data_IF_450258460618
#
_entry.id   IF_450258460618
#
_cell.length_a   1.000
_cell.length_b   1.000
_cell.length_c   1.000
_cell.angle_alpha   90.00
_cell.angle_beta   90.00
_cell.angle_gamma   90.00
#
_symmetry.space_group_name_H-M   'P 1'
#
loop_
_entity.id
_entity.type
_entity.pdbx_description
1 polymer ?
#
# COMPACT_ATOMS: atom_id res chain seq x y z
N UNK A 1 -11.26 -28.14 -66.93
CA UNK A 1 -12.23 -27.73 -66.24
C UNK A 1 -12.51 -28.16 -64.62
N UNK A 2 -12.58 -27.85 -63.48
CA UNK A 2 -12.72 -26.35 -62.76
C UNK A 2 -11.93 -25.97 -61.73
N UNK A 3 -11.32 -24.89 -61.90
CA UNK A 3 -10.56 -24.53 -60.37
C UNK A 3 -11.55 -24.82 -59.03
N UNK A 4 -11.24 -25.06 -58.14
CA UNK A 4 -11.91 -24.60 -57.07
C UNK A 4 -11.09 -24.45 -55.52
N UNK A 5 -10.35 -23.55 -55.51
CA UNK A 5 -9.20 -22.75 -54.44
C UNK A 5 -10.67 -22.50 -53.40
N UNK A 6 -10.46 -23.45 -51.92
CA UNK A 6 -10.94 -23.94 -51.11
C UNK A 6 -10.12 -22.80 -49.67
N UNK A 7 -10.59 -21.54 -50.40
CA UNK A 7 -10.00 -20.66 -49.43
C UNK A 7 -10.25 -20.86 -47.67
N UNK A 8 -8.86 -21.28 -47.18
CA UNK A 8 -8.87 -21.49 -45.59
C UNK A 8 -8.76 -20.05 -44.84
N UNK A 9 -10.28 -20.02 -44.13
CA UNK A 9 -9.65 -18.51 -43.37
C UNK A 9 -9.56 -18.60 -42.37
N UNK A 10 -8.16 -18.64 -41.95
CA UNK A 10 -7.73 -18.57 -40.76
C UNK A 10 -8.65 -16.99 -40.40
N UNK A 11 -8.92 -17.12 -39.16
CA UNK A 11 -9.73 -16.05 -38.48
C UNK A 11 -8.73 -16.18 -37.19
N UNK A 12 -7.50 -15.61 -37.29
CA UNK A 12 -6.39 -15.34 -36.08
C UNK A 12 -7.71 -14.01 -35.12
N UNK A 13 -7.96 -14.72 -33.90
CA UNK A 13 -8.80 -13.72 -33.15
C UNK A 13 -7.24 -12.87 -32.66
N UNK A 14 -7.15 -11.89 -32.93
CA UNK A 14 -6.22 -10.84 -32.58
C UNK A 14 -6.77 -10.94 -31.27
N UNK A 15 -5.98 -11.43 -30.20
CA UNK A 15 -6.11 -11.14 -28.39
C UNK A 15 -6.11 -9.61 -28.42
N UNK A 16 -7.03 -8.31 -28.13
CA UNK A 16 -7.14 -7.43 -27.50
C UNK A 16 -6.39 -7.62 -26.41
N UNK A 17 -5.39 -7.64 -26.64
CA UNK A 17 -4.27 -7.30 -25.10
C UNK A 17 -4.56 -5.54 -25.45
N UNK A 18 -5.91 -5.37 -24.96
CA UNK A 18 -6.74 -3.69 -24.29
C UNK A 18 -5.77 -4.45 -22.74
N UNK A 19 -4.25 -4.62 -22.54
CA UNK A 19 -4.44 -4.71 -21.10
C UNK A 19 -5.03 -3.13 -20.28
N UNK A 20 -5.97 -3.31 -19.21
CA UNK A 20 -6.23 -2.02 -18.82
C UNK A 20 -4.78 -1.35 -18.23
N UNK A 21 -4.66 -0.17 -18.52
CA UNK A 21 -3.41 0.68 -17.88
C UNK A 21 -4.06 0.37 -16.44
N UNK A 22 -3.65 -0.42 -15.77
CA UNK A 22 -4.11 -0.02 -14.13
C UNK A 22 -3.50 1.47 -13.66
N UNK A 23 -4.15 2.15 -13.68
CA UNK A 23 -3.81 3.41 -13.30
C UNK A 23 -3.28 3.01 -11.85
N UNK A 24 -1.97 3.32 -11.44
CA UNK A 24 -1.11 2.65 -10.53
C UNK A 24 -1.64 3.54 -9.07
N UNK A 25 -2.19 3.13 -8.49
CA UNK A 25 -2.88 3.83 -7.37
C UNK A 25 -1.76 4.15 -6.66
N UNK A 26 -0.67 3.68 -6.94
CA UNK A 26 0.84 4.09 -5.65
C UNK A 26 0.90 5.56 -5.58
N UNK A 27 0.74 5.88 -4.12
CA UNK A 27 0.93 6.95 -3.71
C UNK A 27 -0.61 7.62 -3.38
N UNK A 28 -1.84 7.42 -3.48
CA UNK A 28 -3.02 7.47 -3.34
C UNK A 28 -3.01 7.50 -1.53
N UNK A 29 -4.01 8.35 -1.08
CA UNK A 29 -4.47 8.71 0.10
C UNK A 29 -5.26 6.80 0.85
N UNK A 30 -4.83 6.86 1.91
CA UNK A 30 -5.51 5.26 2.59
C UNK A 30 -5.59 5.66 4.01
N UNK A 31 -6.76 5.00 4.63
CA UNK A 31 -6.45 4.68 5.68
C UNK A 31 -5.41 3.81 6.28
N UNK A 32 -5.34 3.66 7.69
CA UNK A 32 -4.37 2.91 8.22
C UNK A 32 -4.96 2.12 9.11
N UNK A 33 -5.35 0.78 8.93
CA UNK A 33 -6.06 -0.31 9.70
C UNK A 33 -5.20 -1.38 10.00
N UNK A 34 -5.75 -1.59 11.29
CA UNK A 34 -5.14 -3.11 11.73
C UNK A 34 -6.51 -4.46 11.78
N UNK A 35 -5.85 -5.91 12.27
CA UNK A 35 -6.67 -6.36 13.14
C UNK A 35 -7.70 -5.89 13.96
N UNK A 36 -9.22 -6.14 14.15
CA UNK A 36 -9.75 -6.32 15.14
C UNK A 36 -9.41 -7.48 16.14
N UNK A 37 -9.52 -7.05 17.49
CA UNK A 37 -9.69 -7.72 18.52
C UNK A 37 -10.86 -8.59 18.37
N UNK A 38 -10.88 -9.79 18.76
CA UNK A 38 -12.65 -10.42 19.19
C UNK A 38 -13.79 -9.72 19.41
N UNK A 39 -13.59 -8.75 20.52
CA UNK A 39 -14.50 -7.64 20.91
C UNK A 39 -14.71 -6.86 19.90
N UNK A 40 -13.57 -6.17 19.19
CA UNK A 40 -13.84 -5.13 18.16
C UNK A 40 -15.08 -5.45 16.99
N UNK A 41 -14.58 -6.53 16.78
CA UNK A 41 -14.68 -7.17 15.62
C UNK A 41 -16.73 -7.58 15.67
N UNK A 42 -16.75 -8.49 16.83
CA UNK A 42 -18.32 -8.35 17.52
C UNK A 42 -18.73 -7.47 17.82
N UNK A 43 -18.37 -6.13 18.17
CA UNK A 43 -19.24 -4.32 18.18
C UNK A 43 -19.24 -4.10 16.78
N UNK A 44 -18.23 -4.42 15.62
CA UNK A 44 -18.30 -3.79 14.72
C UNK A 44 -19.18 -4.86 13.71
N UNK A 45 -20.19 -5.91 13.81
CA UNK A 45 -20.94 -6.39 13.17
C UNK A 45 -20.23 -7.86 12.42
N UNK A 46 -18.89 -7.81 13.01
CA UNK A 46 -18.31 -8.70 12.38
C UNK A 46 -16.83 -8.53 11.33
N UNK A 47 -16.63 -7.30 10.94
CA UNK A 47 -15.83 -6.70 10.73
C UNK A 47 -14.45 -7.15 11.26
N UNK A 48 -13.81 -7.57 10.28
CA UNK A 48 -12.06 -8.06 10.79
C UNK A 48 -11.04 -7.17 11.08
N UNK A 49 -11.66 -5.66 10.78
CA UNK A 49 -10.43 -4.43 10.59
C UNK A 49 -10.86 -3.11 11.27
N UNK A 50 -10.26 -2.48 12.07
CA UNK A 50 -10.00 -1.39 12.69
C UNK A 50 -9.17 -0.41 12.54
N UNK A 51 -9.53 0.91 12.29
CA UNK A 51 -9.12 2.03 11.93
C UNK A 51 -7.51 2.02 13.13
N UNK A 52 -6.41 2.40 12.51
CA UNK A 52 -5.48 2.57 13.13
C UNK A 52 -5.45 4.23 13.63
N UNK A 53 -5.52 5.02 14.94
CA UNK A 53 -5.66 6.14 15.21
C UNK A 53 -4.64 7.05 15.51
N UNK A 54 -4.29 8.40 15.10
CA UNK A 54 -3.11 9.40 15.13
C UNK A 54 -2.41 9.08 16.13
N UNK A 55 -2.95 9.07 17.41
CA UNK A 55 -2.32 8.73 19.10
C UNK A 55 -1.66 7.13 18.85
N UNK A 56 -1.97 6.11 18.05
CA UNK A 56 -1.59 4.96 18.12
C UNK A 56 -0.33 4.85 17.69
N UNK A 57 -0.02 6.00 16.54
CA UNK A 57 1.62 5.76 15.70
C UNK A 57 2.24 6.67 16.73
N UNK A 58 3.62 5.68 17.11
CA UNK A 58 4.91 7.25 17.67
C UNK A 58 5.16 7.82 16.64
N UNK A 59 5.82 8.45 17.26
CA UNK A 59 6.48 9.62 16.37
C UNK A 59 7.87 9.15 15.32
N UNK A 60 8.05 9.39 14.22
CA UNK A 60 9.39 8.31 13.44
C UNK A 60 9.42 7.31 13.17
N UNK A 61 7.62 6.97 13.61
CA UNK A 61 7.41 5.49 13.44
C UNK A 61 7.03 5.26 11.70
N UNK A 62 7.42 4.27 10.76
CA UNK A 62 6.81 3.60 9.82
C UNK A 62 5.72 2.67 10.21
N UNK A 63 4.53 2.90 9.32
CA UNK A 63 3.49 1.80 9.48
C UNK A 63 3.26 1.16 8.25
N UNK A 64 3.08 -0.50 8.04
CA UNK A 64 2.56 -1.01 7.12
C UNK A 64 1.28 -1.42 7.58
N UNK A 65 0.36 -1.48 6.66
CA UNK A 65 -1.21 -1.93 7.19
C UNK A 65 -1.80 -2.26 5.80
N UNK A 66 -2.26 -3.80 6.41
CA UNK A 66 -2.33 -4.73 5.41
C UNK A 66 -4.09 -4.73 5.08
N UNK A 67 -4.72 -4.62 4.52
CA UNK A 67 -6.25 -4.85 4.04
C UNK A 67 -7.02 -3.17 4.19
N UNK A 68 -6.54 -1.89 3.63
CA UNK A 68 -6.78 -1.00 3.63
C UNK A 68 -8.09 -0.91 2.44
N UNK A 69 -9.10 -0.62 2.18
CA UNK A 69 -9.93 -0.92 1.71
C UNK A 69 -9.73 0.30 0.17
N UNK A 70 -9.07 1.45 0.64
CA UNK A 70 -8.42 2.73 -0.31
C UNK A 70 -7.61 2.25 -1.36
N UNK A 71 -7.07 1.18 -1.10
CA UNK A 71 -5.70 0.48 -2.16
C UNK A 71 -5.89 -0.48 -2.73
N UNK A 72 -7.24 -1.21 -2.92
CA UNK A 72 -7.82 -2.10 -4.15
C UNK A 72 -6.50 -3.30 -3.45
N UNK A 73 -6.18 -4.12 -4.41
CA UNK A 73 -4.79 -5.36 -4.07
C UNK A 73 -3.56 -4.64 -3.52
N UNK A 74 -3.25 -2.79 -3.76
CA UNK A 74 -1.78 -2.40 -2.70
C UNK A 74 -2.42 -2.55 -1.10
N UNK A 75 -0.76 -2.14 -0.36
CA UNK A 75 -1.31 -2.11 1.14
C UNK A 75 -1.32 -0.67 0.85
N UNK A 76 -1.26 -0.18 2.12
CA UNK A 76 -1.33 1.37 2.77
C UNK A 76 -0.18 1.69 3.50
N UNK A 77 0.64 2.27 3.29
CA UNK A 77 2.40 2.27 3.69
C UNK A 77 2.01 4.03 4.59
N UNK A 78 2.73 4.16 5.68
CA UNK A 78 2.92 5.52 6.26
C UNK A 78 4.55 5.57 6.72
N UNK A 79 5.23 6.38 5.86
CA UNK A 79 6.56 6.61 6.68
C UNK A 79 6.53 7.81 7.70
N UNK A 80 7.91 7.83 7.94
CA UNK A 80 7.54 9.20 9.15
C UNK A 80 7.72 10.20 8.87
N UNK A 81 7.65 10.64 7.68
CA UNK A 81 7.97 12.31 7.11
C UNK A 81 6.32 12.44 6.67
N UNK A 82 5.25 11.53 7.04
CA UNK A 82 3.50 11.41 6.37
C UNK A 82 3.25 12.40 7.06
N UNK A 83 2.51 13.25 6.78
CA UNK A 83 2.02 14.59 7.85
C UNK A 83 0.90 13.90 8.89
N UNK A 84 0.81 14.33 9.63
CA UNK A 84 -0.53 13.88 11.02
C UNK A 84 -1.37 14.75 10.43
N UNK A 85 -2.64 14.12 11.13
CA UNK A 85 -4.34 14.91 10.54
C UNK A 85 -4.39 15.99 11.39
N UNK A 86 -4.38 16.96 11.09
CA UNK A 86 -4.60 18.11 11.72
C UNK A 86 -5.87 18.68 12.27
N UNK A 87 -6.05 19.00 13.33
CA UNK A 87 -7.73 19.60 13.33
C UNK A 87 -7.98 20.88 12.76
N UNK A 88 -9.27 20.43 12.29
CA UNK A 88 -9.94 21.38 11.09
C UNK A 88 -10.61 22.74 12.28
N UNK A 89 -10.18 23.91 11.56
CA UNK A 89 -11.20 25.10 12.49
C UNK A 89 -12.53 24.86 11.71
N UNK A 90 -13.55 25.82 12.63
CA UNK A 90 -15.09 26.28 12.45
C UNK A 90 -15.31 26.34 10.68
N UNK A 91 -13.75 26.80 9.79
CA UNK A 91 -14.35 27.06 8.43
C UNK A 91 -13.42 25.75 7.61
N UNK A 92 -13.08 25.05 8.19
CA UNK A 92 -12.48 23.87 7.55
C UNK A 92 -11.08 23.54 7.04
N UNK A 93 -10.21 25.12 7.89
CA UNK A 93 -8.89 25.25 7.55
C UNK A 93 -8.31 24.10 8.58
N UNK A 94 -6.81 23.41 7.81
CA UNK A 94 -6.26 23.40 9.05
C UNK A 94 -5.55 23.94 10.32
N UNK A 95 -5.33 23.35 11.48
CA UNK A 95 -5.07 24.17 12.79
C UNK A 95 -3.30 23.72 12.79
N UNK A 96 -3.20 24.33 14.30
CA UNK A 96 -1.55 23.58 14.63
C UNK A 96 -1.27 22.51 15.06
N UNK A 97 -3.15 22.22 15.85
CA UNK A 97 -3.51 21.33 16.22
C UNK A 97 -3.63 19.50 15.56
N UNK A 98 -2.89 18.47 16.58
CA UNK A 98 -2.93 16.99 15.57
C UNK A 98 -4.13 16.63 16.20
N UNK A 99 -5.21 16.47 15.43
CA UNK A 99 -6.36 15.50 15.95
C UNK A 99 -5.99 13.90 16.13
N UNK A 100 -5.54 13.49 17.30
CA UNK A 100 -5.35 12.58 18.01
C UNK A 100 -6.39 11.08 17.84
N UNK A 101 -7.29 11.52 17.53
CA UNK A 101 -8.69 10.82 17.60
C UNK A 101 -9.07 10.55 16.22
N UNK A 102 -8.35 11.51 15.06
CA UNK A 102 -8.62 11.08 13.83
C UNK A 102 -7.84 9.55 13.24
N UNK A 103 -8.65 8.73 12.08
CA UNK A 103 -7.73 7.83 11.50
C UNK A 103 -6.47 8.00 10.59
N UNK A 104 -5.16 7.62 11.22
CA UNK A 104 -4.19 7.60 10.89
C UNK A 104 -4.18 7.31 9.10
N UNK A 105 -3.85 8.60 8.48
CA UNK A 105 -3.56 8.21 6.84
C UNK A 105 -2.06 7.48 6.33
N UNK A 106 -2.28 7.15 5.39
CA UNK A 106 -0.68 6.93 4.23
C UNK A 106 -1.11 6.92 2.79
N UNK A 107 -0.46 6.26 2.30
CA UNK A 107 -0.91 6.04 0.90
C UNK A 107 -0.45 4.49 0.53
N UNK A 108 -0.84 4.40 -0.88
CA UNK A 108 -1.30 3.26 -1.22
C UNK A 108 0.35 2.52 -2.20
N UNK A 109 0.51 1.59 -1.78
CA UNK A 109 1.98 1.30 -2.01
C UNK A 109 2.15 -0.52 -2.39
N UNK A 110 3.44 -1.16 -3.28
CA UNK A 110 3.66 -2.17 -3.41
C UNK A 110 4.31 -2.64 -3.29
N UNK A 111 4.95 -4.40 -2.99
CA UNK A 111 6.13 -5.02 -2.88
C UNK A 111 6.75 -4.42 -4.14
N UNK A 112 8.10 -4.43 -4.10
CA UNK A 112 9.30 -3.88 -4.90
C UNK A 112 10.08 -4.57 -5.22
N UNK A 113 11.12 -5.15 -6.15
CA UNK A 113 12.58 -5.18 -5.96
C UNK A 113 13.44 -4.52 -5.57
N UNK A 114 14.53 -4.44 -4.29
CA UNK A 114 15.73 -3.77 -4.43
C UNK A 114 16.25 -3.22 -5.43
N UNK A 115 16.61 -2.16 -5.56
CA UNK A 115 17.62 -1.25 -6.45
C UNK A 115 16.32 -0.85 -8.12
N UNK A 116 15.29 -1.45 -7.67
CA UNK A 116 14.38 -1.23 -9.12
C UNK A 116 14.06 0.41 -8.80
N UNK A 117 12.90 0.68 -10.04
CA UNK A 117 12.74 2.29 -10.46
C UNK A 117 10.91 1.62 -10.24
N UNK A 118 10.27 0.60 -9.94
CA UNK A 118 8.72 0.14 -10.18
C UNK A 118 8.24 1.62 -9.61
N UNK A 119 8.44 1.96 -8.28
CA UNK A 119 7.57 2.60 -7.07
C UNK A 119 7.47 3.91 -7.65
N UNK A 120 7.76 4.63 -9.05
CA UNK A 120 7.67 5.47 -9.98
C UNK A 120 5.93 5.55 -9.40
N UNK A 121 5.44 6.94 -9.22
CA UNK A 121 4.10 7.31 -9.45
C UNK A 121 3.40 8.26 -10.40
N UNK A 122 2.90 6.79 -11.21
CA UNK A 122 2.68 7.20 -12.63
C UNK A 122 0.86 8.64 -12.33
N UNK A 123 0.18 8.42 -11.67
CA UNK A 123 -0.83 9.23 -11.01
C UNK A 123 -0.65 9.93 -9.81
N UNK A 124 -0.69 11.53 -10.17
CA UNK A 124 -0.22 12.61 -9.45
C UNK A 124 -1.39 12.61 -8.87
N UNK A 125 -2.31 12.96 -9.46
CA UNK A 125 -3.90 13.56 -8.94
C UNK A 125 -3.92 13.07 -7.31
N UNK A 126 -4.40 13.57 -6.53
CA UNK A 126 -4.79 13.50 -5.17
C UNK A 126 -3.62 12.84 -3.92
N UNK A 127 -2.33 12.55 -4.54
CA UNK A 127 -1.07 12.78 -4.11
C UNK A 127 -0.59 13.13 -3.31
N UNK A 128 -0.05 13.14 -1.89
CA UNK A 128 0.70 13.78 -1.05
C UNK A 128 1.47 14.48 -2.01
N UNK A 129 1.82 15.92 -1.93
CA UNK A 129 3.08 16.77 -2.43
C UNK A 129 4.16 16.09 -1.61
N UNK A 130 4.97 16.06 -2.34
CA UNK A 130 6.78 15.57 -2.62
C UNK A 130 6.70 14.35 -2.20
N UNK A 131 5.80 13.61 -2.09
CA UNK A 131 5.74 11.79 -2.62
C UNK A 131 6.51 11.30 -3.70
N UNK A 132 6.05 11.65 -4.95
CA UNK A 132 6.28 11.04 -5.76
C UNK A 132 8.05 11.40 -6.14
N UNK A 133 8.84 12.35 -5.55
CA UNK A 133 10.06 12.98 -6.31
C UNK A 133 11.00 12.10 -4.96
N UNK A 134 10.18 11.67 -3.47
CA UNK A 134 11.02 10.73 -2.44
C UNK A 134 10.72 8.93 -2.50
N UNK A 135 9.43 8.25 -3.44
CA UNK A 135 9.43 7.20 -3.88
C UNK A 135 10.27 6.39 -3.88
N UNK A 136 11.02 5.54 -3.19
CA UNK A 136 11.92 4.13 -3.23
C UNK A 136 11.28 3.03 -2.75
N UNK A 137 12.21 2.23 -3.13
CA UNK A 137 12.13 0.80 -3.06
C UNK A 137 12.50 0.40 -1.28
N UNK A 138 12.20 0.29 -0.40
CA UNK A 138 12.68 0.46 1.11
C UNK A 138 12.22 -0.54 1.62
N UNK A 139 13.11 -1.36 2.40
CA UNK A 139 12.87 -2.37 3.52
C UNK A 139 11.76 -2.12 4.66
N UNK A 140 10.36 -2.41 4.69
CA UNK A 140 9.45 -2.20 5.50
C UNK A 140 9.02 -3.18 6.43
N UNK A 141 9.40 -4.51 6.05
CA UNK A 141 9.31 -5.99 7.07
C UNK A 141 10.43 -6.49 7.62
N UNK A 142 10.71 -7.03 7.94
CA UNK A 142 11.31 -8.18 8.75
C UNK A 142 12.48 -8.64 8.11
N UNK A 143 13.56 -8.71 7.89
CA UNK A 143 14.64 -8.98 6.54
C UNK A 143 14.09 -10.64 6.24
N UNK A 144 14.39 -10.94 4.58
CA UNK A 144 13.47 -12.03 3.91
C UNK A 144 13.86 -13.39 4.40
N UNK A 145 15.31 -13.57 5.22
CA UNK A 145 15.23 -14.59 6.23
C UNK A 145 15.01 -14.93 7.81
N UNK A 146 14.30 -13.42 8.08
CA UNK A 146 13.57 -14.29 9.01
C UNK A 146 11.69 -14.17 9.09
N UNK A 147 11.38 -13.52 7.68
CA UNK A 147 10.22 -13.75 6.99
C UNK A 147 10.18 -15.21 6.53
N UNK A 148 11.26 -15.90 6.30
CA UNK A 148 11.21 -17.46 5.77
C UNK A 148 11.11 -18.51 7.18
N UNK A 149 12.19 -18.04 8.19
CA UNK A 149 12.29 -18.52 9.01
C UNK A 149 10.42 -18.72 9.62
N UNK A 150 9.99 -17.63 9.72
CA UNK A 150 8.64 -17.60 10.79
C UNK A 150 7.61 -18.12 9.49
N UNK A 151 7.63 -18.21 8.53
CA UNK A 151 6.79 -19.38 6.99
C UNK A 151 7.03 -20.52 7.45
N UNK A 152 8.52 -21.07 7.48
CA UNK A 152 8.74 -22.11 7.95
C UNK A 152 8.20 -22.68 9.51
N UNK A 153 8.52 -21.77 10.24
CA UNK A 153 7.73 -22.63 11.28
C UNK A 153 6.78 -22.54 11.83
N UNK A 154 5.62 -21.77 11.10
CA UNK A 154 3.84 -21.90 11.40
C UNK A 154 3.44 -21.00 10.31
N UNK A 155 3.36 -21.59 8.89
CA UNK A 155 2.46 -21.08 7.75
C UNK A 155 1.21 -20.54 7.87
N UNK A 156 0.46 -20.94 8.74
CA UNK A 156 -0.65 -20.30 9.06
C UNK A 156 -0.60 -19.35 9.86
N UNK A 157 0.33 -19.65 10.96
CA UNK A 157 0.57 -17.97 11.39
C UNK A 157 0.97 -17.08 10.96
N UNK A 158 2.00 -17.40 9.69
CA UNK A 158 2.33 -16.39 9.14
C UNK A 158 1.43 -15.78 8.38
N UNK A 159 0.24 -16.54 7.78
CA UNK A 159 -0.61 -16.13 6.46
C UNK A 159 -1.56 -15.00 7.55
N UNK A 160 -1.88 -15.40 8.54
CA UNK A 160 -2.52 -14.54 9.47
C UNK A 160 -2.02 -13.46 9.72
N UNK A 161 -0.69 -13.25 9.63
CA UNK A 161 0.09 -11.97 10.25
C UNK A 161 0.76 -11.16 9.06
N UNK A 162 1.08 -11.72 7.69
CA UNK A 162 1.71 -10.89 7.05
C UNK A 162 0.75 -11.30 5.65
N UNK A 163 0.11 -12.30 5.64
CA UNK A 163 -1.19 -12.37 3.87
C UNK A 163 -0.43 -13.19 3.21
N UNK A 164 -0.24 -13.15 2.34
CA UNK A 164 0.87 -13.85 0.58
C UNK A 164 1.67 -12.97 0.68
N UNK A 165 2.06 -11.87 1.56
CA UNK A 165 3.31 -10.97 1.39
C UNK A 165 4.27 -11.77 1.58
N UNK A 166 5.62 -11.88 0.49
CA UNK A 166 7.24 -12.45 0.76
C UNK A 166 8.06 -11.43 0.70
N UNK A 167 7.88 -10.66 0.44
CA UNK A 167 8.84 -9.56 -0.05
C UNK A 167 9.12 -8.74 1.36
N UNK A 168 9.93 -8.20 2.03
CA UNK A 168 10.54 -7.27 2.82
C UNK A 168 10.12 -5.81 2.62
N UNK A 169 10.03 -5.85 0.58
CA UNK A 169 10.38 -3.89 0.45
C UNK A 169 9.13 -4.00 -0.27
N UNK A 170 8.57 -2.58 -0.07
CA UNK A 170 7.70 -1.88 -0.79
C UNK A 170 8.41 -0.62 -0.90
N UNK A 171 7.24 -0.19 -1.64
CA UNK A 171 7.85 1.25 -2.16
C UNK A 171 7.18 2.62 -1.10
N UNK A 172 8.08 3.01 -0.70
CA UNK A 172 7.97 4.53 0.52
C UNK A 172 8.81 5.18 0.26
N UNK A 173 8.62 6.39 0.62
CA UNK A 173 9.29 7.56 0.67
C UNK A 173 10.43 7.48 1.37
N UNK A 174 11.51 7.65 0.83
CA UNK A 174 12.58 8.11 1.21
C UNK A 174 12.31 8.74 2.83
N UNK A 175 12.42 8.11 4.06
CA UNK A 175 12.83 9.04 4.92
C UNK A 175 14.11 9.69 5.19
N UNK A 176 13.95 11.13 5.48
CA UNK A 176 15.32 11.79 5.72
C UNK A 176 15.91 11.60 6.39
N UNK A 177 17.17 10.12 6.17
CA UNK A 177 18.22 9.76 6.60
C UNK A 177 19.49 11.65 6.71
N UNK A 178 19.26 12.15 7.70
CA UNK A 178 20.58 13.04 7.55
C UNK A 178 21.55 12.47 7.41
N UNK A 179 22.46 12.71 6.16
CA UNK A 179 23.39 11.83 6.39
C UNK A 179 24.22 12.48 7.51
N UNK A 180 24.78 11.46 8.47
CA UNK A 180 25.94 11.78 9.59
C UNK A 180 26.73 11.97 8.92
N UNK A 181 27.09 13.12 9.48
CA UNK A 181 28.56 14.37 8.70
C UNK A 181 29.53 13.85 9.90
#
# INVERSE_FOLDING_TARGET
MKMSVRTTLLVSLALFMGGCEVSSEIGKPCTLVRKATPAEAEANGGIGFVDILQKEIALNQDVISFGSIGCEDLICVRDADFPPTMVKDANGNDTEEIDREAPAQGYCSKECVEGSTECEVKDTSGVLAGLPERMSCRSLLLDQATLEALRASNETRYRETFGENNSPFFCAGATGVQPQN
#
